data_IF_650701772167
#
_entry.id   IF_650701772167
#
_cell.length_a   1.000
_cell.length_b   1.000
_cell.length_c   1.000
_cell.angle_alpha   90.00
_cell.angle_beta   90.00
_cell.angle_gamma   90.00
#
_symmetry.space_group_name_H-M   'P 1'
#
loop_
_entity.id
_entity.type
_entity.pdbx_description
1 polymer ?
#
# COMPACT_ATOMS: atom_id res chain seq x y z
N UNK A 1 -7.32 6.72 -33.61
CA UNK A 1 -6.57 5.56 -33.04
C UNK A 1 -7.68 4.68 -33.14
N UNK A 2 -7.37 3.55 -33.66
CA UNK A 2 -7.69 2.06 -33.10
C UNK A 2 -7.22 1.11 -31.94
N UNK A 3 -8.55 0.26 -31.67
CA UNK A 3 -7.80 -0.05 -30.40
C UNK A 3 -6.91 -1.16 -30.99
N UNK A 4 -6.94 -2.25 -32.09
CA UNK A 4 -6.16 -2.68 -33.28
C UNK A 4 -5.62 -1.92 -34.21
N UNK A 5 -4.37 -1.74 -34.64
CA UNK A 5 -3.40 -2.39 -33.49
C UNK A 5 -2.76 -1.05 -32.32
N UNK A 6 -3.18 0.05 -32.58
CA UNK A 6 -2.45 1.34 -31.50
C UNK A 6 -2.59 0.96 -29.81
N UNK A 7 -3.72 0.56 -29.61
CA UNK A 7 -4.21 0.34 -28.10
C UNK A 7 -3.47 -0.89 -27.58
N UNK A 8 -3.67 -1.96 -28.47
CA UNK A 8 -3.05 -3.35 -27.74
C UNK A 8 -1.28 -3.05 -28.09
N UNK A 9 -1.00 -2.29 -28.81
CA UNK A 9 0.39 -2.56 -29.11
C UNK A 9 1.15 -1.69 -28.16
N UNK A 10 0.31 -0.62 -27.24
CA UNK A 10 0.58 -0.33 -26.05
C UNK A 10 0.25 -1.09 -25.27
N UNK A 11 -0.55 -1.61 -24.74
CA UNK A 11 -0.41 -2.75 -23.71
C UNK A 11 0.44 -3.59 -23.75
N UNK A 12 0.90 -4.42 -25.01
CA UNK A 12 1.79 -5.30 -25.30
C UNK A 12 3.39 -4.88 -25.06
N UNK A 13 3.45 -3.56 -25.18
CA UNK A 13 4.83 -2.44 -24.79
C UNK A 13 5.00 -2.83 -23.68
N UNK A 14 4.67 -2.77 -22.66
CA UNK A 14 4.72 -2.94 -21.39
C UNK A 14 4.92 -4.43 -20.70
N UNK A 15 4.66 -5.05 -21.37
CA UNK A 15 4.88 -6.79 -21.12
C UNK A 15 5.97 -6.63 -21.62
N UNK A 16 6.24 -6.49 -22.57
CA UNK A 16 7.55 -6.84 -23.57
C UNK A 16 8.81 -5.35 -22.88
N UNK A 17 8.26 -4.78 -22.31
CA UNK A 17 9.46 -4.13 -22.17
C UNK A 17 9.97 -4.65 -20.52
N UNK A 18 8.74 -4.64 -19.99
CA UNK A 18 9.11 -5.35 -17.98
C UNK A 18 10.11 -6.64 -18.55
N UNK A 19 10.00 -7.25 -19.44
CA UNK A 19 10.49 -8.45 -19.67
C UNK A 19 12.07 -8.80 -19.79
N UNK A 20 12.06 -7.41 -20.50
CA UNK A 20 13.75 -6.74 -21.22
C UNK A 20 14.32 -5.39 -20.10
N UNK A 21 13.55 -5.15 -19.45
CA UNK A 21 14.23 -4.52 -18.29
C UNK A 21 14.66 -4.90 -17.24
N UNK A 22 13.76 -5.88 -16.85
CA UNK A 22 14.00 -6.74 -15.52
C UNK A 22 14.67 -7.96 -15.99
N UNK A 23 15.05 -8.37 -17.14
CA UNK A 23 15.82 -9.65 -17.66
C UNK A 23 15.42 -10.88 -17.02
N UNK A 24 13.83 -10.52 -16.50
CA UNK A 24 13.38 -11.75 -16.17
C UNK A 24 12.87 -12.77 -17.06
N UNK A 25 12.82 -14.33 -16.38
CA UNK A 25 12.77 -15.75 -16.87
C UNK A 25 11.47 -15.87 -16.99
N UNK A 26 10.18 -15.39 -16.20
CA UNK A 26 8.77 -15.35 -16.34
C UNK A 26 8.50 -13.44 -15.93
N UNK A 27 7.40 -13.83 -16.66
CA UNK A 27 6.65 -12.52 -16.47
C UNK A 27 5.13 -12.70 -16.18
N UNK A 28 4.41 -12.17 -14.88
CA UNK A 28 3.04 -12.68 -14.74
C UNK A 28 2.67 -11.14 -15.10
N UNK A 29 1.39 -11.35 -15.62
CA UNK A 29 0.55 -10.25 -15.85
C UNK A 29 -1.44 -10.12 -15.81
N UNK A 30 -1.78 -9.69 -14.64
CA UNK A 30 -2.60 -9.68 -14.42
C UNK A 30 -4.01 -8.83 -15.07
N UNK A 31 -4.91 -9.24 -15.62
CA UNK A 31 -6.00 -8.62 -16.01
C UNK A 31 -7.01 -8.54 -14.96
N UNK A 32 -7.61 -7.20 -14.89
CA UNK A 32 -8.30 -6.92 -14.17
C UNK A 32 -10.05 -7.05 -14.46
N UNK A 33 -10.95 -6.82 -13.77
CA UNK A 33 -12.08 -6.96 -14.06
C UNK A 33 -12.78 -7.95 -14.60
N UNK A 34 -14.18 -8.25 -14.16
CA UNK A 34 -15.15 -10.06 -14.75
C UNK A 34 -14.53 -9.92 -16.60
N UNK A 35 -14.57 -11.01 -17.14
CA UNK A 35 -14.36 -11.43 -18.28
C UNK A 35 -15.97 -11.02 -19.03
N UNK A 36 -15.74 -10.32 -20.05
CA UNK A 36 -16.54 -9.53 -20.87
C UNK A 36 -17.31 -8.10 -20.81
N UNK A 37 -16.56 -7.77 -19.37
CA UNK A 37 -16.36 -6.28 -19.40
C UNK A 37 -15.98 -5.37 -20.54
N UNK A 38 -16.59 -4.41 -20.97
CA UNK A 38 -16.00 -3.79 -21.81
C UNK A 38 -14.22 -3.04 -22.15
N UNK A 39 -14.29 -2.61 -20.56
CA UNK A 39 -12.91 -2.04 -19.86
C UNK A 39 -11.57 -2.94 -20.20
N UNK A 40 -12.52 -4.73 -20.33
CA UNK A 40 -11.31 -5.28 -20.02
C UNK A 40 -10.87 -5.76 -21.93
N UNK A 41 -11.78 -5.68 -22.66
CA UNK A 41 -11.62 -6.22 -23.88
C UNK A 41 -10.40 -5.78 -23.89
N UNK A 42 -9.82 -4.89 -24.81
CA UNK A 42 -8.38 -4.27 -25.41
C UNK A 42 -7.38 -5.00 -24.74
N UNK A 43 -7.23 -5.00 -23.38
CA UNK A 43 -6.51 -6.05 -22.66
C UNK A 43 -6.24 -7.77 -23.05
N UNK A 44 -7.69 -8.20 -22.61
CA UNK A 44 -7.58 -9.28 -23.46
C UNK A 44 -7.31 -9.80 -25.12
N UNK A 45 -7.63 -8.88 -25.98
CA UNK A 45 -6.84 -9.05 -26.95
C UNK A 45 -5.32 -8.68 -27.17
N UNK A 46 -5.02 -7.57 -26.48
CA UNK A 46 -3.46 -7.52 -26.27
C UNK A 46 -2.84 -9.01 -25.85
N UNK A 47 -3.57 -9.58 -25.17
CA UNK A 47 -2.86 -10.90 -24.17
C UNK A 47 -2.79 -12.04 -25.50
N UNK A 48 -4.11 -12.18 -25.73
CA UNK A 48 -4.37 -13.03 -27.06
C UNK A 48 -3.17 -12.59 -28.06
N UNK A 49 -3.01 -12.00 -28.81
CA UNK A 49 -1.80 -11.38 -29.35
C UNK A 49 -0.68 -12.20 -28.96
N UNK A 50 0.13 -11.29 -27.85
CA UNK A 50 1.25 -11.86 -26.83
C UNK A 50 0.74 -13.59 -26.96
N UNK A 51 0.02 -14.11 -26.65
CA UNK A 51 0.23 -15.94 -26.96
C UNK A 51 0.41 -16.42 -28.34
N UNK A 52 0.13 -15.52 -29.34
CA UNK A 52 0.60 -15.16 -30.56
C UNK A 52 1.36 -15.28 -31.26
N UNK A 53 2.32 -14.54 -30.85
CA UNK A 53 3.63 -13.70 -31.12
C UNK A 53 5.08 -14.30 -30.65
N UNK A 54 4.58 -14.97 -28.99
CA UNK A 54 5.23 -15.76 -28.34
C UNK A 54 5.68 -17.15 -28.31
N UNK A 55 4.34 -17.63 -29.49
CA UNK A 55 3.71 -19.26 -28.92
C UNK A 55 3.14 -19.25 -27.84
N UNK A 56 1.99 -20.50 -27.92
CA UNK A 56 0.98 -20.62 -27.01
C UNK A 56 1.83 -21.35 -25.97
N UNK A 57 3.11 -22.15 -26.27
CA UNK A 57 3.76 -23.06 -25.47
C UNK A 57 4.44 -22.00 -24.42
N UNK A 58 5.06 -20.66 -24.55
CA UNK A 58 5.38 -20.22 -23.86
C UNK A 58 4.36 -18.93 -22.85
N UNK A 59 3.36 -18.96 -22.96
CA UNK A 59 2.48 -18.93 -22.34
C UNK A 59 1.12 -19.56 -21.43
N UNK A 60 0.78 -19.03 -19.95
CA UNK A 60 -0.04 -20.01 -19.12
C UNK A 60 -1.47 -18.89 -18.91
N UNK A 61 -2.38 -19.18 -19.35
CA UNK A 61 -3.26 -18.57 -19.04
C UNK A 61 -4.42 -19.22 -17.99
N UNK A 62 -4.00 -18.26 -16.31
CA UNK A 62 -4.73 -18.93 -15.39
C UNK A 62 -5.99 -18.13 -15.12
N UNK A 63 -7.87 -18.78 -15.64
CA UNK A 63 -8.65 -17.89 -15.04
C UNK A 63 -8.91 -18.35 -14.19
N UNK A 64 -9.37 -17.39 -13.29
CA UNK A 64 -10.17 -17.13 -12.18
C UNK A 64 -11.61 -17.18 -12.00
N UNK A 65 -12.18 -17.70 -11.66
CA UNK A 65 -13.64 -17.94 -11.34
C UNK A 65 -14.09 -18.04 -10.05
N UNK A 66 -15.23 -17.03 -9.78
CA UNK A 66 -16.38 -17.66 -8.74
C UNK A 66 -16.98 -18.67 -8.96
N UNK A 67 -17.21 -19.38 -7.63
CA UNK A 67 -18.49 -20.68 -7.88
C UNK A 67 -19.14 -20.42 -6.66
N UNK A 68 -20.33 -19.85 -6.31
CA UNK A 68 -20.86 -19.61 -5.51
C UNK A 68 -21.51 -20.72 -5.25
N UNK A 69 -21.98 -20.72 -3.63
CA UNK A 69 -22.15 -21.31 -2.94
C UNK A 69 -23.68 -20.67 -2.67
N UNK A 70 -24.77 -21.61 -3.07
CA UNK A 70 -26.37 -21.14 -2.66
C UNK A 70 -26.91 -22.18 -1.61
N UNK A 71 -26.87 -21.57 -0.26
CA UNK A 71 -27.80 -21.80 0.92
C UNK A 71 -29.14 -22.34 0.93
N UNK A 72 -29.87 -21.74 -0.21
CA UNK A 72 -31.03 -22.48 -0.76
C UNK A 72 -30.75 -24.32 -1.17
N UNK A 73 -30.12 -24.48 -1.86
CA UNK A 73 -30.03 -25.57 -2.13
C UNK A 73 -28.88 -26.69 -1.47
N UNK A 74 -28.18 -25.94 -0.96
CA UNK A 74 -26.93 -26.82 0.13
C UNK A 74 -25.81 -27.15 -0.95
N UNK A 75 -25.11 -26.56 -1.86
CA UNK A 75 -24.33 -26.52 -3.13
C UNK A 75 -23.88 -25.22 -3.97
N UNK A 76 -22.52 -25.66 -4.10
CA UNK A 76 -21.49 -24.97 -5.14
C UNK A 76 -22.28 -25.10 -6.60
N UNK A 77 -22.30 -23.94 -7.55
CA UNK A 77 -22.45 -24.00 -8.69
C UNK A 77 -21.78 -23.52 -9.58
N UNK A 78 -21.70 -24.72 -10.77
CA UNK A 78 -20.64 -24.30 -11.51
C UNK A 78 -20.57 -23.96 -12.60
N UNK A 79 -22.15 -23.13 -12.80
CA UNK A 79 -22.56 -22.64 -13.76
C UNK A 79 -22.15 -21.44 -14.46
N UNK A 80 -21.58 -20.48 -13.37
CA UNK A 80 -20.97 -19.12 -13.23
C UNK A 80 -19.65 -19.34 -13.94
N UNK A 81 -18.98 -20.37 -13.26
CA UNK A 81 -17.67 -20.69 -13.99
C UNK A 81 -17.36 -21.33 -15.57
N UNK A 82 -18.07 -21.83 -15.67
CA UNK A 82 -18.88 -22.19 -17.38
C UNK A 82 -18.66 -21.59 -18.43
N UNK A 83 -19.85 -20.36 -17.68
CA UNK A 83 -19.95 -19.06 -18.32
C UNK A 83 -18.98 -18.48 -18.89
N UNK A 84 -17.87 -18.36 -17.51
CA UNK A 84 -17.29 -17.04 -17.54
C UNK A 84 -15.74 -17.72 -18.48
N UNK A 85 -15.84 -18.95 -18.48
CA UNK A 85 -15.01 -19.93 -19.34
C UNK A 85 -15.08 -19.72 -20.77
N UNK A 86 -16.34 -19.78 -21.29
CA UNK A 86 -17.38 -20.04 -22.75
C UNK A 86 -16.57 -18.63 -22.83
N UNK A 87 -17.23 -17.13 -22.03
CA UNK A 87 -16.82 -16.19 -22.47
C UNK A 87 -15.35 -16.06 -23.19
N UNK A 88 -14.44 -16.21 -22.43
CA UNK A 88 -12.92 -16.14 -22.72
C UNK A 88 -12.72 -16.85 -24.19
N UNK A 89 -13.18 -18.32 -24.39
CA UNK A 89 -12.84 -18.78 -25.37
C UNK A 89 -13.42 -18.49 -26.48
N UNK A 90 -14.62 -17.47 -25.96
CA UNK A 90 -15.16 -16.81 -27.55
C UNK A 90 -14.59 -15.86 -27.80
N UNK A 91 -13.45 -15.03 -27.64
CA UNK A 91 -12.49 -14.20 -27.21
C UNK A 91 -11.19 -15.03 -27.78
N UNK A 92 -11.26 -15.70 -27.78
CA UNK A 92 -9.83 -16.75 -28.50
C UNK A 92 -8.66 -16.76 -27.21
N UNK A 93 -9.01 -16.92 -26.22
CA UNK A 93 -7.90 -17.58 -25.14
C UNK A 93 -8.89 -18.61 -24.23
N UNK A 94 -8.07 -19.97 -24.32
CA UNK A 94 -8.42 -21.08 -24.30
C UNK A 94 -7.41 -21.17 -22.72
N UNK A 95 -8.12 -21.28 -21.20
CA UNK A 95 -7.45 -21.05 -20.48
C UNK A 95 -6.70 -22.54 -20.30
N UNK A 96 -4.89 -22.43 -19.84
CA UNK A 96 -4.83 -23.51 -19.27
C UNK A 96 -4.97 -24.27 -18.26
N UNK A 97 -4.93 -23.57 -17.11
CA UNK A 97 -5.70 -23.76 -15.61
C UNK A 97 -7.11 -22.65 -15.30
N UNK A 98 -7.75 -23.38 -14.80
CA UNK A 98 -8.95 -22.70 -13.76
C UNK A 98 -8.33 -22.34 -12.29
N UNK A 99 -8.95 -21.29 -11.60
CA UNK A 99 -8.76 -21.56 -10.04
C UNK A 99 -10.17 -20.72 -9.69
N UNK A 100 -10.75 -21.57 -8.92
CA UNK A 100 -11.97 -21.52 -8.09
C UNK A 100 -12.08 -20.96 -6.69
N UNK A 101 -12.43 -20.09 -6.86
CA UNK A 101 -12.36 -19.11 -6.09
C UNK A 101 -14.08 -19.63 -5.08
N UNK A 102 -13.59 -19.76 -4.20
CA UNK A 102 -14.71 -20.18 -3.53
C UNK A 102 -14.94 -19.77 -1.66
N UNK A 103 -15.99 -20.15 -1.13
CA UNK A 103 -16.00 -19.74 0.73
C UNK A 103 -15.37 -21.07 1.20
N UNK A 104 -15.92 -22.29 0.66
CA UNK A 104 -15.36 -23.89 1.05
C UNK A 104 -15.30 -24.71 0.06
N UNK A 105 -14.71 -25.53 0.45
CA UNK A 105 -14.54 -26.91 -0.48
C UNK A 105 -15.74 -27.24 -1.59
N UNK A 106 -15.14 -27.00 -2.74
CA UNK A 106 -16.10 -26.98 -4.16
C UNK A 106 -16.42 -28.69 -4.19
N UNK A 107 -15.63 -29.54 -3.98
CA UNK A 107 -15.95 -30.82 -4.26
C UNK A 107 -15.52 -31.52 -5.82
N UNK A 108 -15.00 -33.23 -5.62
CA UNK A 108 -14.77 -33.15 -7.12
C UNK A 108 -15.31 -33.17 -8.00
N UNK A 109 -16.75 -33.41 -7.96
CA UNK A 109 -18.03 -33.66 -8.37
C UNK A 109 -17.83 -32.40 -9.44
N UNK A 110 -17.62 -31.35 -8.97
CA UNK A 110 -17.93 -29.95 -9.62
C UNK A 110 -16.90 -29.60 -10.28
N UNK A 111 -15.21 -30.13 -9.69
CA UNK A 111 -13.87 -29.88 -10.91
C UNK A 111 -14.15 -30.57 -11.58
N UNK A 112 -14.53 -31.75 -11.84
CA UNK A 112 -14.76 -32.60 -12.78
C UNK A 112 -15.48 -31.82 -14.20
N UNK A 113 -16.83 -31.55 -13.69
CA UNK A 113 -17.64 -30.70 -14.57
C UNK A 113 -16.82 -29.19 -15.28
N UNK A 114 -16.66 -28.43 -14.03
CA UNK A 114 -15.79 -27.52 -15.23
C UNK A 114 -14.73 -28.07 -15.42
N UNK A 115 -13.66 -29.43 -15.20
CA UNK A 115 -12.95 -29.72 -16.26
C UNK A 115 -13.28 -29.84 -17.75
N UNK A 116 -14.57 -30.91 -17.24
CA UNK A 116 -14.84 -31.22 -18.99
C UNK A 116 -15.77 -30.10 -19.84
N UNK A 117 -16.34 -28.92 -19.13
CA UNK A 117 -17.11 -28.29 -19.89
C UNK A 117 -16.31 -27.16 -20.24
N UNK A 118 -15.04 -26.78 -19.50
CA UNK A 118 -14.12 -25.86 -19.80
C UNK A 118 -12.96 -26.23 -20.72
N UNK A 119 -12.96 -27.57 -21.39
CA UNK A 119 -12.12 -28.33 -21.99
C UNK A 119 -10.26 -28.24 -21.28
N UNK A 120 -10.52 -28.40 -19.88
CA UNK A 120 -8.98 -28.37 -19.44
C UNK A 120 -9.11 -29.44 -18.59
N UNK A 121 -7.61 -29.72 -18.31
CA UNK A 121 -7.63 -30.82 -17.47
C UNK A 121 -7.99 -31.11 -16.30
N UNK A 122 -8.25 -32.45 -15.86
CA UNK A 122 -8.66 -32.04 -14.18
C UNK A 122 -7.66 -32.01 -13.16
N UNK A 123 -6.07 -31.77 -13.17
CA UNK A 123 -5.54 -31.17 -12.54
C UNK A 123 -4.68 -30.04 -12.98
N UNK A 124 -5.37 -29.68 -13.68
CA UNK A 124 -5.71 -27.39 -13.90
C UNK A 124 -6.75 -27.06 -13.14
N UNK A 125 -7.48 -27.49 -12.55
CA UNK A 125 -8.55 -26.99 -11.77
C UNK A 125 -8.52 -26.86 -10.65
N UNK A 126 -7.89 -26.03 -9.74
CA UNK A 126 -7.89 -25.72 -8.98
C UNK A 126 -8.18 -24.86 -7.53
N UNK A 127 -8.31 -25.38 -6.23
CA UNK A 127 -9.71 -24.68 -5.69
C UNK A 127 -8.44 -23.14 -4.48
N UNK A 128 -9.03 -22.25 -4.44
CA UNK A 128 -8.77 -20.88 -4.00
C UNK A 128 -10.08 -20.91 -2.77
N UNK A 129 -9.53 -21.45 -1.52
CA UNK A 129 -10.90 -21.42 -0.34
C UNK A 129 -10.57 -19.63 0.27
N UNK A 130 -11.58 -19.22 0.14
CA UNK A 130 -11.71 -18.61 1.67
C UNK A 130 -10.52 -18.63 3.22
N UNK A 131 -9.64 -17.96 3.07
CA UNK A 131 -8.14 -18.90 4.34
C UNK A 131 -8.91 -17.12 5.67
N UNK A 132 -8.27 -17.66 6.95
CA UNK A 132 -8.19 -16.99 7.51
C UNK A 132 -7.42 -15.08 7.65
N UNK A 133 -6.33 -15.93 7.15
CA UNK A 133 -5.61 -14.14 6.32
C UNK A 133 -4.92 -14.65 5.15
N UNK A 134 -4.89 -13.90 4.32
CA UNK A 134 -4.92 -13.65 2.76
C UNK A 134 -3.58 -14.33 2.61
N UNK A 135 -2.60 -14.30 3.21
CA UNK A 135 -1.17 -14.82 3.35
C UNK A 135 -0.67 -16.26 3.57
N UNK A 136 -2.21 -16.81 3.46
CA UNK A 136 -1.81 -18.03 3.91
C UNK A 136 -2.73 -19.28 2.49
N UNK A 137 -2.97 -18.43 1.64
CA UNK A 137 -3.32 -18.40 0.20
C UNK A 137 -1.98 -18.82 -0.85
N UNK A 138 -0.87 -18.99 -0.10
CA UNK A 138 0.66 -19.34 -1.47
C UNK A 138 0.43 -20.71 -0.86
N UNK A 139 0.60 -20.96 0.30
CA UNK A 139 0.07 -21.97 0.46
C UNK A 139 -0.23 -22.91 0.51
N UNK A 140 -1.53 -22.90 0.81
CA UNK A 140 -3.14 -23.36 0.05
C UNK A 140 -2.96 -23.48 -1.88
N UNK A 141 -2.41 -23.00 -2.30
CA UNK A 141 -2.04 -23.28 -4.03
C UNK A 141 -0.86 -23.81 -4.29
N UNK A 142 0.35 -23.91 -3.27
CA UNK A 142 1.07 -24.77 -3.84
C UNK A 142 0.96 -26.13 -3.26
N UNK A 143 0.20 -26.48 -2.43
CA UNK A 143 -0.33 -27.58 -1.58
C UNK A 143 -1.86 -28.16 -2.75
N UNK A 144 -2.39 -27.44 -3.48
CA UNK A 144 -3.45 -27.94 -4.84
C UNK A 144 -2.45 -27.70 -5.61
N UNK A 145 -1.59 -28.01 -6.03
CA UNK A 145 -0.38 -28.36 -7.38
C UNK A 145 -0.60 -27.03 -8.15
N UNK A 146 -0.98 -26.06 -7.96
CA UNK A 146 -0.44 -24.98 -8.96
C UNK A 146 0.70 -24.56 -9.71
N UNK A 147 2.24 -24.77 -8.83
CA UNK A 147 3.22 -24.64 -9.35
C UNK A 147 3.56 -25.73 -10.64
N UNK A 148 3.01 -26.80 -10.06
CA UNK A 148 3.37 -28.08 -10.98
C UNK A 148 2.82 -28.09 -12.52
N UNK A 149 1.69 -27.76 -12.18
CA UNK A 149 1.01 -27.41 -13.39
C UNK A 149 1.05 -25.82 -13.75
N UNK A 150 1.61 -24.61 -13.41
CA UNK A 150 2.24 -24.13 -14.23
C UNK A 150 3.76 -24.33 -14.67
N UNK A 151 4.80 -24.86 -13.55
CA UNK A 151 5.84 -24.89 -14.03
C UNK A 151 6.26 -26.44 -15.61
N UNK A 152 4.76 -27.39 -15.45
CA UNK A 152 4.34 -28.28 -16.45
C UNK A 152 4.24 -27.28 -17.99
N UNK A 153 3.54 -26.28 -17.45
CA UNK A 153 2.46 -25.70 -19.08
C UNK A 153 3.94 -24.80 -19.80
N UNK A 154 4.54 -24.26 -18.81
CA UNK A 154 6.04 -23.46 -19.17
C UNK A 154 7.18 -23.97 -19.71
N UNK A 155 7.23 -25.46 -19.11
CA UNK A 155 8.22 -26.37 -19.65
C UNK A 155 9.53 -25.89 -19.03
N UNK A 156 8.78 -25.36 -17.36
CA UNK A 156 10.14 -24.93 -16.08
C UNK A 156 10.62 -25.91 -15.68
N UNK A 157 11.97 -26.38 -15.74
CA UNK A 157 12.51 -26.83 -14.53
C UNK A 157 12.89 -26.40 -13.54
N UNK A 158 12.09 -26.89 -12.24
CA UNK A 158 12.50 -25.82 -10.93
C UNK A 158 12.88 -26.97 -9.98
N UNK A 159 14.05 -26.54 -8.81
CA UNK A 159 13.35 -27.33 -7.68
C UNK A 159 12.16 -27.00 -7.18
N UNK A 160 11.95 -28.13 -6.07
CA UNK A 160 10.48 -27.75 -5.12
C UNK A 160 10.40 -26.34 -4.61
N UNK A 161 9.53 -26.35 -3.71
CA UNK A 161 9.25 -24.16 -3.90
C UNK A 161 10.09 -24.90 -2.36
N UNK A 162 10.82 -23.63 -1.59
CA UNK A 162 11.18 -23.36 -0.50
C UNK A 162 10.24 -22.30 -0.39
N UNK A 163 9.36 -22.68 0.71
CA UNK A 163 8.40 -22.02 1.30
C UNK A 163 8.43 -21.51 3.17
N UNK A 164 9.61 -22.00 3.76
CA UNK A 164 10.15 -21.78 4.57
C UNK A 164 9.88 -20.80 5.48
N UNK A 165 10.66 -19.72 4.93
CA UNK A 165 10.20 -18.21 5.28
C UNK A 165 8.89 -17.72 4.90
N UNK A 166 7.77 -18.39 3.87
CA UNK A 166 6.12 -17.87 4.59
C UNK A 166 5.87 -18.84 5.47
N UNK A 167 5.98 -19.96 5.65
CA UNK A 167 5.64 -20.80 6.88
C UNK A 167 5.73 -20.01 8.08
N UNK A 168 7.08 -19.51 8.44
CA UNK A 168 7.28 -19.04 9.17
C UNK A 168 6.67 -17.53 9.37
N UNK A 169 6.42 -16.54 8.47
CA UNK A 169 5.35 -15.52 8.43
C UNK A 169 3.98 -15.86 9.62
N UNK A 170 3.26 -17.20 8.70
CA UNK A 170 1.92 -17.69 9.01
C UNK A 170 1.82 -17.76 10.33
N UNK A 171 3.07 -18.60 10.63
CA UNK A 171 3.26 -18.53 12.65
C UNK A 171 3.23 -17.10 13.42
N UNK A 172 4.14 -16.44 12.43
CA UNK A 172 3.99 -15.32 13.18
C UNK A 172 2.23 -14.54 13.70
N UNK A 173 2.45 -14.88 12.63
CA UNK A 173 0.58 -13.76 11.88
C UNK A 173 -0.39 -14.74 13.18
N UNK A 174 -0.24 -15.82 13.47
CA UNK A 174 -1.23 -16.88 14.35
C UNK A 174 -0.68 -16.47 15.62
N UNK A 175 0.34 -16.37 16.18
CA UNK A 175 1.00 -16.12 17.63
C UNK A 175 0.92 -14.25 18.19
N UNK A 176 0.42 -13.64 17.10
CA UNK A 176 0.26 -12.31 17.70
C UNK A 176 -0.28 -12.46 19.16
N UNK A 177 0.32 -12.08 19.90
CA UNK A 177 -0.25 -11.17 21.40
C UNK A 177 -0.63 -10.07 21.88
N UNK A 178 0.13 -9.28 21.42
CA UNK A 178 -0.12 -7.79 21.31
C UNK A 178 -1.29 -7.20 20.28
N UNK A 179 -1.69 -6.22 20.90
CA UNK A 179 -2.77 -5.14 20.20
C UNK A 179 -2.20 -3.85 20.04
N UNK A 180 -2.37 -3.33 19.10
CA UNK A 180 -2.47 -2.02 19.07
C UNK A 180 -3.39 -1.39 18.08
N UNK A 181 -3.90 -0.15 18.43
CA UNK A 181 -4.42 1.02 18.01
C UNK A 181 -3.89 2.03 17.51
N UNK A 182 -4.22 2.33 16.11
CA UNK A 182 -3.71 3.24 15.25
C UNK A 182 -4.96 4.54 14.48
N UNK A 183 -4.67 5.32 14.66
CA UNK A 183 -5.57 6.27 14.40
C UNK A 183 -5.18 7.19 12.31
N UNK A 184 -5.77 6.38 11.44
CA UNK A 184 -5.48 6.68 10.61
C UNK A 184 -7.27 7.66 9.92
N UNK A 185 -5.92 8.96 9.93
CA UNK A 185 -6.76 10.37 10.03
C UNK A 185 -6.78 10.94 8.36
N UNK A 186 -7.72 10.93 7.83
CA UNK A 186 -7.38 10.98 6.23
C UNK A 186 -8.74 11.56 5.48
N UNK A 187 -8.62 11.85 4.62
CA UNK A 187 -9.66 12.65 3.60
C UNK A 187 -11.03 11.70 2.82
N UNK A 188 -10.36 10.02 2.65
CA UNK A 188 -11.04 9.03 1.77
C UNK A 188 -11.46 7.81 2.56
N UNK A 189 -11.24 8.43 3.79
CA UNK A 189 -11.85 6.96 4.70
C UNK A 189 -12.83 6.15 4.82
N UNK A 190 -14.36 6.97 4.31
CA UNK A 190 -14.59 6.38 4.03
C UNK A 190 -14.55 5.20 2.64
N UNK A 191 -14.22 5.19 1.64
CA UNK A 191 -13.63 4.17 1.17
C UNK A 191 -12.18 3.55 1.46
N UNK A 192 -12.03 2.80 2.10
CA UNK A 192 -10.95 1.81 3.13
C UNK A 192 -10.01 1.70 1.94
N UNK A 193 -10.22 1.57 0.81
CA UNK A 193 -9.41 1.00 -0.60
C UNK A 193 -8.30 1.92 -0.63
N UNK A 194 -9.03 3.25 -0.98
CA UNK A 194 -8.01 4.62 -0.56
C UNK A 194 -6.75 4.34 -0.11
N UNK A 195 -6.31 3.39 0.50
CA UNK A 195 -5.34 3.44 1.60
C UNK A 195 -5.27 2.21 2.24
N UNK A 196 -5.35 1.42 1.54
CA UNK A 196 -5.09 -0.39 1.23
C UNK A 196 -3.62 -0.25 1.16
N UNK A 197 -2.34 0.53 0.48
CA UNK A 197 -1.20 0.16 0.84
C UNK A 197 -0.19 0.28 2.34
N UNK A 198 -1.25 1.73 2.73
CA UNK A 198 -0.75 2.08 4.08
C UNK A 198 -1.10 1.68 4.97
N UNK A 199 -2.28 0.60 4.97
CA UNK A 199 -3.31 -0.61 6.08
C UNK A 199 -2.34 -1.85 6.12
N UNK A 200 -2.16 -2.14 4.87
CA UNK A 200 -1.43 -3.40 4.49
C UNK A 200 0.37 -3.40 5.48
N UNK A 201 0.67 -2.11 4.78
CA UNK A 201 2.18 -2.04 5.86
C UNK A 201 1.93 -1.67 6.96
N UNK A 202 0.79 -1.69 7.88
CA UNK A 202 0.59 -1.06 9.46
C UNK A 202 0.65 -2.73 9.48
N UNK A 203 0.17 -3.72 9.38
CA UNK A 203 -0.58 -5.07 9.40
C UNK A 203 1.01 -5.70 9.51
N UNK A 204 1.97 -5.56 7.72
CA UNK A 204 3.39 -6.14 7.91
C UNK A 204 4.21 -5.60 8.99
N UNK A 205 3.68 -4.55 9.26
CA UNK A 205 4.89 -3.66 10.89
C UNK A 205 3.84 -4.17 11.88
N UNK A 206 2.75 -4.68 12.57
CA UNK A 206 2.24 -5.49 13.10
C UNK A 206 2.97 -7.40 13.18
N UNK A 207 3.24 -7.90 12.10
CA UNK A 207 3.56 -8.71 12.25
C UNK A 207 5.32 -9.50 12.81
N UNK A 208 5.75 -8.00 12.53
CA UNK A 208 7.19 -7.81 12.88
C UNK A 208 7.60 -7.67 14.12
N UNK A 209 6.40 -6.98 14.79
CA UNK A 209 6.28 -6.60 16.34
C UNK A 209 5.15 -7.24 16.98
N UNK A 210 4.83 -8.62 16.42
CA UNK A 210 4.11 -9.50 17.32
C UNK A 210 2.58 -8.92 17.94
N UNK A 211 2.27 -8.15 17.03
CA UNK A 211 1.26 -7.30 17.53
C UNK A 211 -0.05 -7.61 16.25
N UNK A 212 -0.91 -7.34 17.11
CA UNK A 212 -2.49 -7.01 15.88
C UNK A 212 -2.40 -5.88 15.97
N UNK A 213 -2.59 -5.07 14.99
CA UNK A 213 -3.21 -3.69 14.44
C UNK A 213 -4.89 -3.78 13.90
N UNK A 214 -5.16 -2.44 14.63
CA UNK A 214 -6.67 -2.02 15.00
C UNK A 214 -6.72 -1.10 14.63
N UNK A 215 -7.14 -0.84 13.45
CA UNK A 215 -7.10 0.58 12.55
C UNK A 215 -8.32 1.26 13.03
N UNK A 216 -8.13 2.44 13.38
CA UNK A 216 -9.33 3.60 13.73
C UNK A 216 -9.39 4.29 12.50
N UNK A 217 -10.92 4.22 11.99
CA UNK A 217 -10.90 5.69 10.88
C UNK A 217 -11.23 6.86 11.07
N UNK A 218 -10.21 7.93 10.86
CA UNK A 218 -10.64 9.43 11.06
C UNK A 218 -11.01 9.79 10.31
N UNK A 219 -12.79 10.60 9.77
CA UNK A 219 -12.56 11.40 8.74
C UNK A 219 -11.99 12.70 8.92
N UNK A 220 -10.83 13.60 8.52
CA UNK A 220 -10.09 14.62 9.13
C UNK A 220 -11.11 15.62 9.08
N UNK A 221 -12.09 15.79 8.37
CA UNK A 221 -13.45 16.81 8.16
C UNK A 221 -14.10 16.92 9.25
N UNK A 222 -13.69 16.11 10.29
CA UNK A 222 -14.78 15.49 11.53
C UNK A 222 -14.11 16.51 12.89
N UNK A 223 -12.41 16.77 12.61
CA UNK A 223 -11.69 17.44 13.37
C UNK A 223 -11.57 18.45 13.60
N UNK A 224 -12.74 19.47 13.60
CA UNK A 224 -12.97 20.90 13.85
C UNK A 224 -11.93 21.71 15.02
N UNK A 225 -11.73 21.29 15.70
CA UNK A 225 -11.04 21.37 16.95
C UNK A 225 -9.71 20.73 18.13
N UNK A 226 -9.51 21.40 19.03
CA UNK A 226 -8.81 19.98 19.70
C UNK A 226 -9.74 19.58 21.06
N UNK A 227 -11.06 19.81 20.96
CA UNK A 227 -11.63 18.70 21.60
C UNK A 227 -12.48 17.51 21.13
N UNK A 228 -12.72 18.19 20.18
CA UNK A 228 -13.25 17.01 18.49
C UNK A 228 -11.90 16.38 18.65
N UNK A 229 -10.26 16.51 18.86
CA UNK A 229 -9.55 15.96 18.83
C UNK A 229 -9.31 14.74 19.59
N UNK A 230 -9.23 15.56 21.12
CA UNK A 230 -9.67 14.04 22.75
C UNK A 230 -10.76 13.74 22.17
N UNK A 231 -11.88 13.48 22.09
CA UNK A 231 -12.83 12.48 21.26
C UNK A 231 -12.70 11.94 20.82
N UNK A 232 -12.05 11.98 19.51
CA UNK A 232 -11.97 10.90 18.09
C UNK A 232 -10.81 10.30 18.59
N UNK A 233 -9.75 10.88 18.98
CA UNK A 233 -8.32 10.16 19.33
C UNK A 233 -8.05 9.89 20.31
N UNK A 234 -9.04 9.62 21.63
CA UNK A 234 -8.73 9.25 22.56
C UNK A 234 -8.27 7.80 22.56
N UNK A 235 -7.44 7.27 23.59
CA UNK A 235 -6.94 5.70 23.29
C UNK A 235 -6.47 4.72 22.46
N UNK A 236 -5.97 5.65 21.42
CA UNK A 236 -5.01 5.49 20.37
C UNK A 236 -3.63 5.44 21.06
N UNK A 237 -3.18 4.72 19.86
CA UNK A 237 -1.87 4.45 20.30
C UNK A 237 -0.32 5.12 19.39
N UNK A 238 -0.83 5.04 18.36
CA UNK A 238 -0.11 6.23 17.56
C UNK A 238 -1.24 6.61 16.55
N UNK A 239 -0.89 7.69 15.77
CA UNK A 239 -1.77 8.55 14.21
C UNK A 239 -1.10 8.75 13.51
N UNK A 240 -1.39 8.35 12.52
CA UNK A 240 -0.68 8.21 11.00
C UNK A 240 -1.89 9.31 9.80
N UNK A 241 -0.92 9.83 9.18
CA UNK A 241 -1.73 10.97 8.74
C UNK A 241 -1.05 10.25 7.17
N UNK A 242 -1.90 9.97 6.07
CA UNK A 242 -1.46 9.11 4.79
C UNK A 242 -1.23 10.57 3.89
N UNK A 243 -1.03 10.20 3.17
CA UNK A 243 -0.92 11.21 1.37
C UNK A 243 -2.13 11.28 0.65
N UNK A 244 -2.49 12.57 0.31
CA UNK A 244 -3.77 13.09 -0.46
C UNK A 244 -3.70 14.57 -0.73
N UNK A 245 -4.59 14.52 -1.71
CA UNK A 245 -4.08 15.81 -2.92
C UNK A 245 -5.64 17.08 -2.49
N UNK A 246 -5.61 18.18 -2.78
CA UNK A 246 -6.36 19.17 -2.71
C UNK A 246 -6.85 19.74 -0.88
N UNK A 247 -7.64 20.93 -1.10
CA UNK A 247 -7.66 21.22 0.24
C UNK A 247 -8.29 21.05 1.10
N UNK A 248 -9.40 19.87 0.79
CA UNK A 248 -10.37 19.19 2.18
C UNK A 248 -10.52 19.04 2.78
N UNK A 249 -10.05 18.79 4.62
CA UNK A 249 -10.12 18.27 5.51
C UNK A 249 -8.60 18.43 6.03
N UNK A 250 -7.94 19.40 5.61
CA UNK A 250 -6.36 20.23 5.65
C UNK A 250 -6.62 20.42 7.34
N UNK A 251 -7.30 21.92 7.58
CA UNK A 251 -7.30 21.88 8.92
C UNK A 251 -7.73 20.82 9.98
N UNK A 252 -8.07 19.83 9.82
CA UNK A 252 -8.59 18.46 10.72
C UNK A 252 -7.58 17.80 10.70
N UNK A 253 -6.47 17.50 9.78
CA UNK A 253 -5.61 16.42 9.56
C UNK A 253 -4.58 17.87 10.49
N UNK A 254 -4.30 18.78 10.53
CA UNK A 254 -3.60 19.95 11.60
C UNK A 254 -4.05 19.81 12.80
N UNK A 255 -4.93 19.90 12.96
CA UNK A 255 -5.26 19.69 14.43
C UNK A 255 -5.25 18.28 14.93
N UNK A 256 -5.86 17.41 13.89
CA UNK A 256 -4.49 16.18 15.09
C UNK A 256 -3.11 15.92 14.90
N UNK A 257 -2.44 16.52 13.74
CA UNK A 257 -1.06 16.64 13.86
C UNK A 257 -0.45 17.19 14.96
N UNK A 258 -1.24 18.77 15.75
CA UNK A 258 -1.09 19.33 16.82
C UNK A 258 -1.49 18.47 17.91
N UNK A 259 -2.67 17.83 17.85
CA UNK A 259 -3.10 17.19 19.05
C UNK A 259 -2.04 15.88 19.59
N UNK A 260 -1.53 14.80 18.39
CA UNK A 260 -0.05 14.27 18.40
C UNK A 260 0.94 14.64 19.28
N UNK A 261 1.49 15.90 18.32
CA UNK A 261 2.41 16.70 19.27
C UNK A 261 2.34 16.97 20.72
N UNK A 262 1.44 18.08 21.22
CA UNK A 262 1.40 17.92 22.74
C UNK A 262 0.90 16.77 23.55
N UNK A 263 0.03 15.55 22.96
CA UNK A 263 -0.46 14.76 24.06
C UNK A 263 1.26 13.54 23.55
N UNK A 264 1.89 13.80 23.02
CA UNK A 264 3.28 13.08 22.77
C UNK A 264 3.08 11.70 22.23
N UNK A 265 1.85 11.82 21.15
CA UNK A 265 1.42 10.60 20.91
C UNK A 265 2.14 9.74 19.30
N UNK A 266 2.88 8.77 19.21
CA UNK A 266 3.48 8.16 18.37
C UNK A 266 2.78 9.41 16.75
N UNK A 267 3.77 9.60 16.00
CA UNK A 267 2.81 10.37 14.70
C UNK A 267 4.15 9.82 13.22
N UNK A 268 3.04 9.59 12.60
CA UNK A 268 3.92 9.52 11.08
C UNK A 268 3.29 10.22 10.01
N UNK A 269 3.37 10.94 9.53
CA UNK A 269 2.93 11.55 8.14
C UNK A 269 3.72 11.03 7.00
N UNK A 270 2.69 11.25 6.11
CA UNK A 270 3.22 10.61 4.49
C UNK A 270 2.84 10.98 3.80
N UNK A 271 3.84 12.02 2.40
CA UNK A 271 3.78 12.46 1.85
C UNK A 271 2.92 13.87 1.93
N UNK A 272 1.55 14.55 1.75
CA UNK A 272 0.74 15.24 2.66
C UNK A 272 0.52 14.89 4.11
N UNK A 273 0.81 14.03 4.83
CA UNK A 273 1.14 13.76 6.68
C UNK A 273 2.30 14.67 6.90
N UNK A 274 3.44 14.72 6.10
CA UNK A 274 4.52 15.17 6.18
C UNK A 274 4.76 16.61 6.20
N UNK A 275 3.86 17.07 5.23
CA UNK A 275 3.51 18.75 4.80
C UNK A 275 2.75 19.44 5.88
N UNK A 276 2.03 18.69 6.27
CA UNK A 276 0.52 18.94 7.55
C UNK A 276 1.47 19.18 8.83
N UNK A 277 2.39 18.35 9.02
CA UNK A 277 3.54 18.24 10.50
C UNK A 277 4.22 19.96 10.29
N UNK A 278 4.90 20.13 8.94
CA UNK A 278 5.60 21.36 8.75
C UNK A 278 4.74 22.37 8.79
N UNK A 279 3.12 22.43 8.31
CA UNK A 279 2.24 23.76 8.64
C UNK A 279 2.15 23.89 10.30
N UNK A 280 1.41 23.05 10.55
CA UNK A 280 1.54 22.83 12.07
C UNK A 280 2.56 23.45 13.22
N UNK A 281 3.59 22.81 12.85
CA UNK A 281 4.96 23.38 13.62
C UNK A 281 5.30 25.07 12.85
N UNK A 282 4.96 24.97 11.89
CA UNK A 282 5.01 26.84 11.73
C UNK A 282 3.86 27.73 12.34
N UNK A 283 2.56 26.94 12.54
CA UNK A 283 1.40 27.86 13.04
C UNK A 283 1.98 27.35 14.91
N UNK A 284 2.06 26.85 15.15
CA UNK A 284 1.66 26.73 16.35
C UNK A 284 3.34 26.69 17.28
N UNK A 285 4.75 26.18 16.76
CA UNK A 285 6.01 26.77 17.62
C UNK A 285 6.58 27.86 16.63
N UNK A 286 6.34 28.45 15.51
CA UNK A 286 6.68 29.66 14.75
C UNK A 286 6.03 30.51 15.00
N UNK A 287 4.57 30.58 15.57
CA UNK A 287 3.54 31.83 15.24
C UNK A 287 2.61 32.13 13.79
N UNK A 288 3.26 31.48 12.82
CA UNK A 288 2.79 31.84 11.46
C UNK A 288 1.23 31.36 11.36
N UNK A 289 0.19 31.74 12.12
CA UNK A 289 -0.82 31.32 12.27
C UNK A 289 -1.57 31.10 11.05
N UNK A 290 -1.12 31.59 9.79
CA UNK A 290 -1.25 31.47 8.48
C UNK A 290 -0.43 30.78 7.86
N UNK A 291 0.63 30.24 8.41
CA UNK A 291 1.15 29.35 7.63
C UNK A 291 0.35 28.07 6.68
N UNK A 292 0.98 27.89 5.34
CA UNK A 292 0.07 26.67 4.69
C UNK A 292 0.83 26.65 3.43
N UNK A 293 0.04 26.01 2.23
CA UNK A 293 1.00 25.17 1.08
C UNK A 293 -0.01 26.15 -0.01
N UNK A 294 1.13 26.55 -0.80
CA UNK A 294 0.77 26.90 -2.36
C UNK A 294 0.17 26.39 -3.15
N UNK A 295 -0.06 24.92 -2.66
CA UNK A 295 -1.44 24.55 -3.27
C UNK A 295 -2.85 24.60 -2.81
N UNK A 296 -2.53 25.23 -1.59
CA UNK A 296 -4.26 25.69 -1.35
C UNK A 296 -4.46 27.06 -0.97
N UNK A 297 -3.28 27.59 -1.00
CA UNK A 297 -3.09 29.19 -0.78
C UNK A 297 -2.42 30.00 -1.71
N UNK A 298 -2.09 30.09 -3.15
CA UNK A 298 -1.31 30.13 -3.79
C UNK A 298 -0.46 31.74 -3.54
N UNK A 299 -1.15 32.71 -3.18
CA UNK A 299 -0.98 33.87 -2.43
C UNK A 299 -0.61 33.66 -0.99
N UNK A 300 -0.55 33.16 -0.34
CA UNK A 300 -0.61 33.01 1.17
C UNK A 300 0.71 34.07 1.64
N UNK A 301 1.13 34.39 2.61
CA UNK A 301 1.85 35.15 2.68
C UNK A 301 3.36 33.96 3.83
N UNK A 302 2.96 32.79 4.21
CA UNK A 302 3.77 32.40 4.84
C UNK A 302 3.51 30.98 4.42
N UNK A 303 3.84 30.61 2.58
CA UNK A 303 3.86 28.88 2.58
C UNK A 303 4.89 28.28 2.52
N UNK A 304 5.02 27.73 3.69
CA UNK A 304 5.97 26.92 4.58
C UNK A 304 6.08 25.67 3.30
N UNK A 305 5.50 25.38 2.75
CA UNK A 305 4.98 24.33 1.08
C UNK A 305 4.94 24.49 0.54
N UNK A 306 5.82 24.44 -0.85
CA UNK A 306 5.55 25.48 -2.35
C UNK A 306 6.14 24.45 -3.07
N UNK A 307 5.80 24.99 -4.91
CA UNK A 307 6.38 24.62 -5.66
C UNK A 307 7.82 25.01 -5.79
N UNK A 308 8.57 23.55 -6.82
CA UNK A 308 10.17 23.69 -6.65
C UNK A 308 10.23 25.12 -7.51
N UNK A 309 11.47 26.26 -7.53
CA UNK A 309 11.66 26.47 -7.97
C UNK A 309 11.91 26.73 -9.99
N UNK A 310 12.10 25.18 -10.27
CA UNK A 310 12.02 24.58 -11.68
C UNK A 310 11.10 23.87 -12.40
N UNK A 311 9.88 24.40 -11.17
CA UNK A 311 8.29 24.08 -11.27
C UNK A 311 7.50 25.57 -11.60
N UNK A 312 8.41 26.58 -11.45
CA UNK A 312 7.83 27.87 -11.44
C UNK A 312 7.28 28.32 -13.18
N UNK A 313 6.63 28.80 -13.19
CA UNK A 313 6.65 29.56 -14.89
C UNK A 313 4.94 28.53 -15.91
N UNK A 314 5.15 29.13 -17.08
CA UNK A 314 3.94 28.49 -18.03
C UNK A 314 4.07 27.00 -18.45
N UNK A 315 4.66 25.93 -17.11
CA UNK A 315 5.09 24.83 -17.44
C UNK A 315 3.62 23.90 -17.86
N UNK A 316 3.21 23.44 -18.48
CA UNK A 316 1.97 22.57 -18.26
C UNK A 316 2.32 21.63 -17.20
N UNK A 317 1.27 21.91 -16.39
CA UNK A 317 0.81 20.93 -15.24
C UNK A 317 0.80 19.28 -15.52
N UNK A 318 1.38 19.13 -16.59
CA UNK A 318 1.32 17.58 -17.01
C UNK A 318 3.03 17.19 -17.15
N UNK A 319 3.17 16.35 -16.39
CA UNK A 319 4.51 15.93 -16.41
C UNK A 319 5.54 16.60 -15.34
N UNK A 320 5.29 17.63 -14.36
CA UNK A 320 5.81 17.88 -13.37
C UNK A 320 6.35 17.64 -12.00
N UNK A 321 5.25 16.47 -12.47
CA UNK A 321 5.21 15.61 -10.99
C UNK A 321 6.62 14.79 -10.43
N UNK A 322 6.94 15.14 -9.43
CA UNK A 322 8.22 14.17 -8.71
C UNK A 322 7.50 12.42 -8.84
N UNK A 323 7.81 12.03 -9.46
CA UNK A 323 6.83 10.45 -9.45
C UNK A 323 7.92 9.19 -9.92
N UNK A 324 8.32 8.62 -9.29
CA UNK A 324 8.80 7.31 -8.90
C UNK A 324 10.18 7.09 -7.91
N UNK A 325 11.15 6.52 -8.17
CA UNK A 325 12.63 6.07 -7.13
C UNK A 325 13.44 7.51 -7.26
N UNK A 326 13.71 8.25 -6.19
CA UNK A 326 14.60 9.24 -6.07
C UNK A 326 15.34 8.57 -4.84
N UNK A 327 16.85 9.30 -4.83
CA UNK A 327 17.24 8.79 -3.43
C UNK A 327 17.58 9.72 -2.54
N UNK A 328 17.42 9.18 -0.72
CA UNK A 328 17.36 10.62 -0.29
C UNK A 328 18.94 9.97 1.17
N UNK A 329 19.28 10.98 1.50
CA UNK A 329 20.32 10.87 2.18
C UNK A 329 19.99 10.84 3.47
N UNK A 330 19.90 9.72 4.85
CA UNK A 330 19.59 10.17 5.96
C UNK A 330 20.30 10.42 7.70
N UNK A 331 19.86 11.79 7.85
CA UNK A 331 20.86 13.00 8.73
C UNK A 331 21.15 11.27 9.98
N UNK A 332 22.63 11.57 10.73
CA UNK A 332 22.92 11.10 11.71
C UNK A 332 22.46 11.07 13.17
N UNK A 333 21.98 10.57 14.01
CA UNK A 333 21.02 10.45 15.04
C UNK A 333 19.90 10.87 15.06
N UNK A 334 19.48 10.79 13.79
CA UNK A 334 17.77 10.85 13.65
C UNK A 334 17.03 9.64 14.07
N UNK A 335 15.96 9.69 14.08
CA UNK A 335 14.92 8.60 14.41
C UNK A 335 14.80 7.55 12.70
N UNK A 336 15.08 8.19 11.44
CA UNK A 336 15.12 8.01 10.15
C UNK A 336 15.84 7.15 10.00
N UNK A 337 17.57 7.43 10.33
CA UNK A 337 18.78 7.15 10.39
C UNK A 337 18.85 5.54 11.27
N UNK A 338 18.28 5.67 12.64
CA UNK A 338 17.99 4.27 12.86
C UNK A 338 16.98 3.29 12.45
N UNK A 339 16.17 3.91 12.27
CA UNK A 339 14.90 3.10 11.33
C UNK A 339 15.60 2.18 10.45
N UNK A 340 16.28 2.75 9.19
CA UNK A 340 16.84 2.18 8.15
C UNK A 340 18.17 1.62 8.50
N UNK A 341 19.18 2.27 9.55
CA UNK A 341 20.23 1.60 9.57
C UNK A 341 21.53 1.83 8.57
N UNK A 342 20.92 2.71 7.29
CA UNK A 342 22.19 3.29 6.32
C UNK A 342 22.16 4.85 6.02
N UNK A 343 23.01 5.42 5.57
CA UNK A 343 22.87 6.73 5.41
C UNK A 343 22.32 7.11 3.89
N UNK A 344 22.08 6.32 2.74
CA UNK A 344 21.38 6.60 1.73
C UNK A 344 20.70 5.50 1.10
N UNK A 345 19.36 5.67 1.03
CA UNK A 345 18.12 5.22 0.54
C UNK A 345 17.75 5.47 -0.31
N UNK A 346 16.57 4.83 -0.69
CA UNK A 346 15.65 5.14 -2.29
C UNK A 346 14.26 4.82 -1.55
N UNK A 347 13.48 5.94 -2.32
CA UNK A 347 11.78 5.68 -1.74
C UNK A 347 11.09 6.24 -2.82
N UNK A 348 9.98 6.21 -2.96
CA UNK A 348 9.08 6.27 -4.10
C UNK A 348 8.11 7.52 -3.94
N UNK A 349 8.36 8.19 -4.78
CA UNK A 349 7.80 9.90 -4.88
C UNK A 349 6.53 9.85 -5.75
N UNK A 350 5.22 11.00 -5.23
CA UNK A 350 4.35 11.37 -6.06
C UNK A 350 4.04 12.68 -5.70
N UNK A 351 4.26 13.62 -5.77
CA UNK A 351 3.97 14.91 -5.21
C UNK A 351 4.67 15.83 -5.89
N UNK A 352 4.17 17.07 -6.20
CA UNK A 352 4.92 18.44 -6.52
C UNK A 352 4.91 19.52 -5.82
N UNK A 353 4.60 19.70 -4.99
CA UNK A 353 5.06 20.85 -3.66
C UNK A 353 5.98 19.62 -2.81
N UNK A 354 6.81 21.03 -2.18
CA UNK A 354 8.21 20.61 -1.25
C UNK A 354 7.69 21.18 -0.11
N UNK A 355 8.82 20.75 0.93
CA UNK A 355 9.20 22.18 1.61
C UNK A 355 10.10 22.91 0.98
N UNK A 356 9.60 24.53 1.49
CA UNK A 356 10.28 25.59 1.68
C UNK A 356 11.61 25.69 1.90
N UNK A 357 12.37 25.92 1.79
CA UNK A 357 13.62 26.33 2.48
C UNK A 357 14.18 27.66 2.81
N UNK A 358 13.00 28.70 1.90
CA UNK A 358 13.29 30.23 3.34
C UNK A 358 12.83 29.87 4.73
N UNK A 359 11.73 28.71 5.10
CA UNK A 359 11.81 28.37 6.33
C UNK A 359 12.65 28.12 7.09
N UNK A 360 13.62 26.86 6.33
CA UNK A 360 14.59 25.63 6.95
C UNK A 360 15.14 26.04 8.21
N UNK A 361 16.21 27.02 8.13
CA UNK A 361 17.06 27.43 9.09
C UNK A 361 16.15 27.86 10.50
N UNK A 362 14.54 28.68 10.09
CA UNK A 362 14.22 29.08 11.46
C UNK A 362 13.50 27.87 11.98
N UNK A 363 13.07 26.78 11.17
CA UNK A 363 12.12 25.82 11.83
C UNK A 363 13.44 25.04 12.49
N UNK A 364 14.75 24.57 12.10
CA UNK A 364 16.21 23.93 12.67
C UNK A 364 16.25 24.87 13.76
N UNK A 365 16.26 25.91 14.07
CA UNK A 365 16.47 26.92 15.11
C UNK A 365 15.34 26.67 16.17
N UNK A 366 14.46 26.29 15.82
CA UNK A 366 12.97 25.97 16.85
C UNK A 366 13.05 24.84 17.55
N UNK A 367 13.84 23.37 16.85
CA UNK A 367 13.77 22.55 16.89
C UNK A 367 13.47 21.13 16.34
N UNK A 368 12.67 21.67 14.83
CA UNK A 368 12.74 20.81 13.99
C UNK A 368 13.83 20.13 13.00
N UNK A 369 14.03 18.91 13.48
CA UNK A 369 15.83 18.42 12.77
C UNK A 369 14.99 17.76 11.17
N UNK A 370 15.74 17.78 10.41
CA UNK A 370 15.69 17.43 9.25
C UNK A 370 16.58 16.12 8.94
N UNK A 371 15.93 15.25 9.25
CA UNK A 371 16.41 13.73 9.12
C UNK A 371 16.31 12.89 7.84
N UNK A 372 15.73 13.51 6.27
CA UNK A 372 16.39 13.43 5.50
C UNK A 372 16.44 13.94 4.28
N UNK A 373 17.50 14.36 3.20
CA UNK A 373 17.45 15.55 2.25
C UNK A 373 17.33 14.52 1.15
N UNK A 374 17.59 15.04 -0.47
CA UNK A 374 18.08 14.83 -1.61
C UNK A 374 19.76 14.74 -1.27
N UNK A 375 20.69 14.01 -2.42
CA UNK A 375 21.92 13.87 -2.06
C UNK A 375 22.28 15.54 -2.65
N UNK A 376 22.43 15.81 -3.10
CA UNK A 376 22.54 18.05 -3.50
C UNK A 376 22.23 18.38 -2.04
N UNK A 377 21.35 18.10 -1.35
CA UNK A 377 20.88 18.64 0.33
C UNK A 377 19.88 19.91 0.00
N UNK A 378 19.34 19.86 -1.59
CA UNK A 378 18.41 20.86 -2.12
C UNK A 378 16.91 20.53 -1.52
N UNK A 379 16.70 19.40 -1.36
CA UNK A 379 15.16 19.04 -1.23
C UNK A 379 15.06 18.58 0.42
N UNK A 380 14.31 19.05 0.86
CA UNK A 380 13.93 18.28 2.59
C UNK A 380 12.72 17.17 2.02
N UNK A 381 13.27 16.09 2.45
CA UNK A 381 12.44 14.71 1.97
C UNK A 381 12.40 13.85 3.37
N UNK A 382 12.53 14.33 4.57
CA UNK A 382 12.03 13.52 5.99
C UNK A 382 12.19 14.49 7.12
N UNK A 383 11.33 15.10 8.03
CA UNK A 383 11.67 15.75 9.08
C UNK A 383 11.02 15.35 10.28
N UNK A 384 11.68 15.52 11.71
CA UNK A 384 11.71 14.63 12.84
C UNK A 384 11.23 15.67 14.10
N UNK A 385 10.53 15.30 15.08
CA UNK A 385 10.96 16.52 16.42
C UNK A 385 11.54 15.35 17.35
N UNK A 386 12.96 15.56 17.70
CA UNK A 386 13.59 14.84 18.72
C UNK A 386 12.84 14.51 19.92
N UNK A 387 13.51 13.65 20.68
CA UNK A 387 13.22 13.68 22.81
C UNK A 387 11.99 12.73 22.17
N UNK A 388 11.42 12.45 21.39
CA UNK A 388 9.86 11.52 21.05
C UNK A 388 9.96 10.20 20.56
N UNK A 389 9.34 9.11 20.84
CA UNK A 389 9.64 7.76 20.33
C UNK A 389 9.79 7.42 18.53
N UNK A 390 8.61 8.40 18.60
CA UNK A 390 8.41 8.74 16.82
C UNK A 390 7.20 9.73 16.42
N UNK A 391 8.19 10.78 16.18
CA UNK A 391 7.85 11.68 15.22
C UNK A 391 8.20 12.22 14.11
N UNK A 392 7.66 11.53 12.81
CA UNK A 392 8.17 11.51 11.63
C UNK A 392 7.03 12.11 10.64
N UNK A 393 7.75 12.72 9.84
CA UNK A 393 7.17 13.16 8.40
C UNK A 393 7.97 12.71 7.54
N UNK A 394 7.61 12.25 6.16
CA UNK A 394 8.44 11.64 4.99
C UNK A 394 7.64 12.48 3.79
N UNK A 395 8.60 12.72 2.81
CA UNK A 395 7.87 12.93 1.71
C UNK A 395 7.39 11.93 0.48
N UNK A 396 8.30 11.17 0.57
CA UNK A 396 7.93 10.13 -0.04
C UNK A 396 7.19 9.02 0.63
N UNK A 397 6.73 7.63 -0.42
CA UNK A 397 5.90 6.82 -0.18
C UNK A 397 6.17 5.40 0.46
N UNK A 398 6.32 5.32 1.58
CA UNK A 398 7.23 4.12 2.29
C UNK A 398 6.30 3.20 1.82
N UNK A 399 4.83 3.31 2.01
CA UNK A 399 3.80 2.06 1.92
C UNK A 399 4.23 1.09 0.45
N UNK A 400 4.70 1.65 -0.32
CA UNK A 400 4.70 1.06 -1.92
C UNK A 400 6.27 -0.29 -1.83
N UNK A 401 6.49 -0.23 -0.66
CA UNK A 401 7.78 -1.02 -0.23
C UNK A 401 7.51 -1.65 0.91
N UNK A 402 6.72 -2.08 1.38
CA UNK A 402 6.31 -2.78 2.67
C UNK A 402 6.05 -3.99 2.02
N UNK A 403 6.52 -5.16 2.80
CA UNK A 403 6.35 -6.47 2.35
C UNK A 403 5.76 -7.49 3.62
N UNK A 404 4.74 -8.28 3.63
CA UNK A 404 3.87 -9.56 4.35
C UNK A 404 5.50 -9.79 5.24
N UNK A 405 6.49 -10.33 4.48
CA UNK A 405 7.53 -10.80 5.02
C UNK A 405 9.08 -9.96 5.73
N UNK A 406 8.72 -8.67 5.01
CA UNK A 406 9.40 -7.93 5.33
C UNK A 406 9.09 -6.34 5.52
N UNK A 407 8.62 -6.22 6.29
CA UNK A 407 7.67 -4.91 7.05
C UNK A 407 8.40 -3.74 6.79
N UNK A 408 8.07 -2.43 5.87
CA UNK A 408 8.69 -1.05 5.74
C UNK A 408 9.39 -0.68 7.00
N UNK A 409 10.75 -0.62 7.10
CA UNK A 409 11.58 -0.14 8.28
C UNK A 409 10.36 0.92 9.26
N UNK A 410 10.09 2.30 8.62
CA UNK A 410 9.26 3.04 9.06
C UNK A 410 8.04 2.74 9.76
N UNK A 411 7.27 2.34 9.00
CA UNK A 411 6.05 1.49 9.62
C UNK A 411 6.70 0.54 10.78
N UNK A 412 7.39 -0.16 10.90
CA UNK A 412 8.28 -1.00 12.01
C UNK A 412 8.44 0.07 13.05
N UNK A 413 9.35 0.55 12.81
CA UNK A 413 9.49 1.78 13.88
C UNK A 413 8.34 2.43 14.70
N UNK A 414 7.52 2.67 13.99
CA UNK A 414 6.46 3.46 13.95
C UNK A 414 5.51 2.48 15.19
N UNK A 415 4.76 1.50 14.77
CA UNK A 415 4.24 0.19 15.34
C UNK A 415 5.01 0.04 16.79
N UNK A 416 5.80 -0.43 16.96
CA UNK A 416 6.96 -0.56 18.10
C UNK A 416 6.92 0.21 18.77
N UNK A 417 7.33 2.27 18.36
CA UNK A 417 6.68 3.65 18.96
C UNK A 417 5.54 3.24 19.51
N UNK A 418 4.29 2.78 19.28
CA UNK A 418 3.27 2.82 19.54
C UNK A 418 2.53 1.75 20.83
N UNK A 419 3.08 0.73 20.28
CA UNK A 419 3.19 -0.27 21.47
C UNK A 419 3.80 0.29 22.65
N UNK A 420 5.14 1.15 22.90
CA UNK A 420 5.84 1.52 24.15
C UNK A 420 4.91 2.37 24.66
N UNK A 421 4.07 3.64 24.15
CA UNK A 421 3.73 4.40 23.99
C UNK A 421 2.10 4.14 24.95
N UNK A 422 1.20 2.39 24.43
CA UNK A 422 0.58 2.03 24.89
C UNK A 422 0.77 1.21 26.87
N UNK A 423 2.21 0.77 26.65
CA UNK A 423 2.54 -0.37 27.87
C UNK A 423 2.51 1.22 28.60
N UNK A 424 3.05 2.42 28.87
CA UNK A 424 3.61 3.34 29.32
C UNK A 424 2.10 4.00 30.09
N UNK A 425 1.07 4.18 29.21
CA UNK A 425 -0.06 4.68 29.58
C UNK A 425 -1.39 3.93 30.29
N UNK A 426 -1.14 2.84 29.65
CA UNK A 426 -1.70 1.87 30.46
C UNK A 426 -1.15 1.17 31.99
N UNK A 427 0.20 1.80 32.24
CA UNK A 427 0.75 1.11 33.79
C UNK A 427 0.01 2.90 34.88
N UNK A 428 0.42 3.98 34.50
CA UNK A 428 -0.17 4.57 35.01
C UNK A 428 -2.01 4.92 35.33
N UNK A 429 -2.68 4.45 34.17
CA UNK A 429 -3.96 4.21 35.04
C UNK A 429 -4.87 3.00 36.09
N UNK A 430 -3.42 2.20 36.61
CA UNK A 430 -3.51 0.83 37.20
C UNK A 430 -2.79 1.61 38.70
N UNK A 431 -2.02 2.83 38.89
CA UNK A 431 -1.42 3.34 40.14
C UNK A 431 -2.68 3.37 41.16
N UNK A 432 -2.96 3.22 42.36
CA UNK A 432 -4.37 3.83 43.33
C UNK A 432 -4.10 5.05 43.50
N UNK A 433 -4.73 6.11 43.76
CA UNK A 433 -4.35 7.63 44.28
C UNK A 433 -4.76 7.03 45.75
N UNK A 434 -2.90 6.87 46.28
CA UNK A 434 -2.38 6.78 47.77
C UNK A 434 -3.07 8.38 48.30
N UNK A 435 -3.73 8.56 49.42
CA UNK A 435 -4.31 9.41 50.12
C UNK A 435 -2.69 9.98 50.80
#
# INVERSE_FOLDING_TARGET
MQIIPHITNEIKSYIYNLAKSTEADVVITEIGGTTGDIESQPFLEAIRQVGIEQGMENCCYIHVVLVPYISGSDEYKSKPAQHSCKELQGMGIAPNVIVLRADGRVGSDIKRKISMFCNVRPDCVIENLTMPSLYECPLMLEAAGLTNVVCRQLHLETPASDLTEWKELISRIATRSKTCTIALVGKYVKLHDAYLSVMESLYHAGFENESKVEIHWVDSENLLDQERCAEELSGVDGIILPGGFGDRGIEGMIQAARYAREQNIPYFGICLGMQIMVMEYARDVLGYADANSSEFTPDGEHNVIALMPDQQGNIPKGGTMRLGKYPCITAEGTKLRECYGKEEIDERHRHRYEFNNDYRAEMQNHGLVISGTSPDGRLVEAVELPGRDFHVGVQFHPEFKSRPNRAHPLFKGFIAAALKYQQEHTITDHQPMTD
#
